data_IF_735905663296
#
_entry.id   IF_735905663296
#
_cell.length_a   1.000
_cell.length_b   1.000
_cell.length_c   1.000
_cell.angle_alpha   90.00
_cell.angle_beta   90.00
_cell.angle_gamma   90.00
#
_symmetry.space_group_name_H-M   'P 1'
#
loop_
_entity.id
_entity.type
_entity.pdbx_description
1 polymer ?
#
# COMPACT_ATOMS: atom_id res chain seq x y z
N UNK A 1 27.43 -3.66 42.39
CA UNK A 1 28.21 -3.07 41.20
C UNK A 1 26.81 -2.49 40.71
N UNK A 2 26.82 -1.75 39.58
CA UNK A 2 25.97 -1.16 38.51
C UNK A 2 26.24 -2.65 37.30
N UNK A 3 24.63 -2.59 36.66
CA UNK A 3 24.31 -3.66 35.38
C UNK A 3 24.58 -2.97 34.44
N UNK A 4 24.92 -3.88 34.01
CA UNK A 4 25.64 -3.62 32.62
C UNK A 4 24.71 -2.38 31.49
N UNK A 5 23.32 -3.58 31.22
CA UNK A 5 22.40 -3.09 30.36
C UNK A 5 21.74 -1.81 31.28
N UNK A 6 21.88 -1.56 32.77
CA UNK A 6 21.08 -0.20 33.41
C UNK A 6 22.26 0.62 33.15
N UNK A 7 23.46 0.71 32.96
CA UNK A 7 24.75 1.75 32.49
C UNK A 7 24.46 2.45 31.26
N UNK A 8 24.53 1.36 30.05
CA UNK A 8 23.91 1.71 28.78
C UNK A 8 22.47 2.42 28.95
N UNK A 9 21.56 1.90 29.34
CA UNK A 9 20.32 3.22 29.59
C UNK A 9 20.43 4.22 29.58
N UNK A 10 21.13 4.52 31.31
CA UNK A 10 21.65 5.71 31.69
C UNK A 10 22.48 6.62 30.44
N UNK A 11 23.54 5.79 29.81
CA UNK A 11 24.19 6.65 29.28
C UNK A 11 23.46 6.93 27.73
N UNK A 12 22.14 6.06 27.35
CA UNK A 12 21.71 6.39 25.66
C UNK A 12 20.95 7.37 26.43
N UNK A 13 20.36 7.25 27.56
CA UNK A 13 19.17 8.60 27.97
C UNK A 13 19.98 10.12 28.46
N UNK A 14 20.80 9.73 29.02
CA UNK A 14 21.43 11.29 28.93
C UNK A 14 22.08 11.49 26.99
N UNK A 15 22.45 11.37 26.27
CA UNK A 15 23.18 11.44 25.34
C UNK A 15 22.42 11.86 24.12
N UNK A 16 21.20 11.37 24.03
CA UNK A 16 20.08 11.75 23.53
C UNK A 16 19.26 12.10 23.69
N UNK A 17 18.55 12.79 24.60
CA UNK A 17 17.57 13.16 25.61
C UNK A 17 18.31 14.64 26.09
N UNK A 18 18.95 14.48 27.16
CA UNK A 18 19.24 15.31 27.68
C UNK A 18 20.28 16.54 27.49
N UNK A 19 21.89 15.83 27.04
CA UNK A 19 22.93 16.24 26.57
C UNK A 19 22.59 16.98 25.27
N UNK A 20 21.55 17.02 23.99
CA UNK A 20 21.41 17.65 23.35
C UNK A 20 20.80 19.07 23.63
N UNK A 21 19.94 19.14 24.61
CA UNK A 21 19.21 20.50 25.79
C UNK A 21 20.29 21.15 26.54
N UNK A 22 21.33 20.45 26.67
CA UNK A 22 22.34 21.07 28.49
C UNK A 22 22.64 22.18 27.10
N UNK A 23 23.34 23.42 28.21
CA UNK A 23 24.28 24.29 27.80
C UNK A 23 25.97 23.44 27.01
N UNK A 24 26.59 23.96 26.40
CA UNK A 24 27.62 22.99 26.32
C UNK A 24 28.89 24.28 25.76
N UNK A 25 29.83 24.56 26.66
CA UNK A 25 31.03 25.19 26.56
C UNK A 25 32.45 24.83 25.77
N UNK A 26 31.82 23.57 24.74
CA UNK A 26 32.39 23.05 23.67
C UNK A 26 33.14 24.18 22.63
N UNK A 27 34.37 23.63 21.93
CA UNK A 27 34.80 25.07 20.97
C UNK A 27 33.41 24.72 19.92
N UNK A 28 33.62 25.45 19.33
CA UNK A 28 32.36 26.23 18.44
C UNK A 28 30.93 26.62 18.92
N UNK A 29 30.87 25.90 20.16
CA UNK A 29 29.08 25.84 21.01
C UNK A 29 29.03 27.40 21.68
N UNK A 30 30.18 27.72 22.33
CA UNK A 30 30.22 29.46 22.60
C UNK A 30 28.97 29.30 24.27
N UNK A 31 28.67 28.42 24.15
CA UNK A 31 27.23 28.37 25.57
C UNK A 31 26.03 27.25 25.36
N UNK A 32 25.99 27.68 24.05
CA UNK A 32 24.99 27.28 23.45
C UNK A 32 24.56 25.93 23.69
N UNK A 33 23.15 25.61 22.79
CA UNK A 33 22.75 23.76 23.46
C UNK A 33 23.69 23.17 21.93
N UNK A 34 23.78 22.22 21.96
CA UNK A 34 24.01 21.09 20.77
C UNK A 34 23.33 21.16 19.98
N UNK A 35 21.78 20.80 19.86
CA UNK A 35 20.98 20.74 19.43
C UNK A 35 20.28 22.36 18.49
N UNK A 36 20.70 23.32 19.02
CA UNK A 36 20.73 24.85 18.65
C UNK A 36 21.67 24.97 17.79
N UNK A 37 23.12 24.55 17.93
CA UNK A 37 23.77 24.50 17.48
C UNK A 37 24.18 23.82 15.91
N UNK A 38 23.45 22.61 15.66
CA UNK A 38 23.41 21.70 15.08
C UNK A 38 22.11 22.01 14.17
N UNK A 39 21.02 22.40 14.26
CA UNK A 39 19.95 23.19 13.59
C UNK A 39 20.70 24.53 12.39
N UNK A 40 20.95 25.68 13.48
CA UNK A 40 21.73 26.44 12.57
C UNK A 40 22.67 26.33 11.47
N UNK A 41 23.62 25.14 11.91
CA UNK A 41 24.87 24.50 10.88
C UNK A 41 23.91 23.90 10.11
N UNK A 42 22.53 23.19 10.32
CA UNK A 42 22.40 22.30 9.04
C UNK A 42 21.52 23.41 7.74
N UNK A 43 20.63 24.28 8.77
CA UNK A 43 20.24 25.75 8.00
C UNK A 43 20.74 26.44 6.78
N UNK A 44 22.13 26.88 8.11
CA UNK A 44 23.03 28.01 7.04
C UNK A 44 24.19 27.16 5.92
N UNK A 45 24.54 25.65 6.50
CA UNK A 45 25.22 25.11 5.14
C UNK A 45 24.79 23.66 4.79
N UNK A 46 23.30 23.39 5.09
CA UNK A 46 22.91 21.74 4.32
C UNK A 46 24.18 20.48 4.46
N UNK A 47 24.45 20.48 5.78
CA UNK A 47 25.73 19.13 5.84
C UNK A 47 25.26 18.09 6.07
N UNK A 48 24.00 18.11 6.19
CA UNK A 48 23.46 17.10 7.15
C UNK A 48 22.23 16.70 6.34
N UNK A 49 22.31 16.42 4.89
CA UNK A 49 21.45 15.83 3.99
C UNK A 49 20.26 14.59 5.20
N UNK A 50 19.31 14.42 4.56
CA UNK A 50 18.63 13.13 5.07
C UNK A 50 19.29 11.99 4.05
N UNK A 51 19.45 11.04 4.83
CA UNK A 51 19.90 9.88 3.94
C UNK A 51 19.02 9.26 2.90
N UNK A 52 19.67 8.98 2.06
CA UNK A 52 18.42 8.78 0.94
C UNK A 52 17.87 6.61 1.30
N UNK A 53 16.84 6.48 1.14
CA UNK A 53 15.98 5.52 1.84
C UNK A 53 16.44 4.25 0.87
N UNK A 54 17.02 4.19 -0.39
CA UNK A 54 17.35 3.07 -1.04
C UNK A 54 18.83 2.87 -0.93
N UNK A 55 19.56 3.71 -0.89
CA UNK A 55 20.79 3.73 -0.32
C UNK A 55 20.93 3.08 1.56
N UNK A 56 20.23 3.75 1.99
CA UNK A 56 19.79 3.23 3.14
C UNK A 56 19.45 1.44 3.19
N UNK A 57 18.75 1.35 2.80
CA UNK A 57 18.06 -0.28 2.75
C UNK A 57 19.03 -0.84 1.69
N UNK A 58 19.59 -0.59 0.77
CA UNK A 58 21.51 -1.21 0.21
C UNK A 58 22.57 -1.83 1.21
N UNK A 59 22.59 -0.67 2.09
CA UNK A 59 23.71 -1.40 2.96
C UNK A 59 23.00 -1.70 4.48
N UNK A 60 21.88 -1.62 5.00
CA UNK A 60 21.26 -2.11 6.27
C UNK A 60 20.16 -3.11 5.99
N UNK A 61 19.35 -3.02 4.86
CA UNK A 61 18.59 -4.11 4.81
C UNK A 61 18.80 -5.78 4.42
N UNK A 62 17.79 -6.54 4.55
CA UNK A 62 17.91 -7.95 4.12
C UNK A 62 18.37 -8.33 2.40
N UNK A 63 19.18 -8.54 2.54
CA UNK A 63 19.34 -9.02 1.10
C UNK A 63 18.77 -10.52 0.47
N UNK A 64 17.89 -10.38 -0.45
CA UNK A 64 17.74 -11.58 -1.33
C UNK A 64 18.05 -11.50 -2.55
N UNK A 65 18.32 -12.46 -2.93
CA UNK A 65 18.34 -13.03 -4.61
C UNK A 65 17.74 -13.76 -4.95
N UNK A 66 16.58 -13.19 -5.69
CA UNK A 66 15.63 -13.79 -6.60
C UNK A 66 15.56 -13.63 -7.87
N UNK A 67 14.28 -14.68 -8.84
CA UNK A 67 14.19 -14.33 -9.74
C UNK A 67 12.70 -13.29 -9.99
N UNK A 68 12.77 -12.34 -11.25
CA UNK A 68 11.70 -11.52 -11.24
C UNK A 68 10.69 -12.45 -12.29
N UNK A 69 9.30 -12.04 -11.73
CA UNK A 69 8.39 -12.45 -12.68
C UNK A 69 7.42 -11.48 -13.51
N UNK A 70 6.77 -11.67 -14.61
CA UNK A 70 6.12 -10.00 -15.41
C UNK A 70 5.56 -9.26 -14.13
N UNK A 71 4.71 -9.92 -12.82
CA UNK A 71 4.36 -8.93 -11.80
C UNK A 71 5.04 -8.24 -11.30
N UNK A 72 6.41 -9.11 -10.69
CA UNK A 72 7.29 -7.65 -10.19
C UNK A 72 8.45 -9.32 -9.20
N UNK A 73 8.37 -8.64 -7.92
CA UNK A 73 9.22 -9.41 -7.10
C UNK A 73 8.61 -10.12 -6.34
N UNK A 74 8.92 -11.26 -6.05
CA UNK A 74 8.31 -11.97 -4.81
C UNK A 74 9.58 -12.17 -3.40
N UNK A 75 9.49 -11.33 -2.31
CA UNK A 75 9.90 -11.40 -1.25
C UNK A 75 9.32 -11.89 0.00
N UNK A 76 10.17 -13.11 0.98
CA UNK A 76 9.78 -13.78 1.84
C UNK A 76 8.59 -14.44 1.37
N UNK A 77 8.48 -14.97 0.07
CA UNK A 77 7.16 -15.76 0.00
C UNK A 77 6.10 -15.08 -0.17
N UNK A 78 5.60 -13.79 0.13
CA UNK A 78 3.97 -13.52 0.40
C UNK A 78 4.40 -12.44 0.31
N UNK A 79 5.27 -11.08 0.21
CA UNK A 79 5.12 -9.99 -0.28
C UNK A 79 5.67 -10.11 -1.50
N UNK A 80 4.87 -8.94 -2.28
CA UNK A 80 4.89 -9.00 -3.88
C UNK A 80 5.07 -7.43 -4.08
N UNK A 81 6.62 -7.04 -4.97
CA UNK A 81 6.92 -5.85 -4.81
C UNK A 81 6.87 -5.69 -6.65
N UNK A 82 6.49 -4.49 -6.96
CA UNK A 82 6.55 -4.05 -8.44
C UNK A 82 6.79 -2.04 -8.31
N UNK A 83 7.23 -2.00 -9.68
CA UNK A 83 7.69 -0.45 -10.23
C UNK A 83 7.58 -0.85 -11.62
N UNK A 84 6.92 0.28 -12.27
CA UNK A 84 7.00 0.51 -13.77
C UNK A 84 8.42 0.53 -14.02
N UNK A 85 9.10 1.16 -13.81
CA UNK A 85 10.58 1.45 -14.05
C UNK A 85 11.43 0.18 -13.74
N UNK A 86 11.31 -0.46 -12.93
CA UNK A 86 11.96 -1.91 -12.95
C UNK A 86 11.14 -2.71 -13.92
N UNK A 87 10.14 -3.07 -14.34
CA UNK A 87 9.73 -3.82 -14.96
C UNK A 87 10.20 -3.63 -16.72
N UNK A 88 9.99 -2.29 -16.93
CA UNK A 88 10.89 -1.87 -18.22
C UNK A 88 12.83 -2.41 -18.17
N UNK A 89 12.93 -2.15 -17.17
CA UNK A 89 14.10 -2.83 -16.59
C UNK A 89 14.37 -4.66 -16.87
N UNK A 90 13.51 -5.08 -16.40
CA UNK A 90 13.33 -6.98 -16.56
C UNK A 90 13.07 -7.14 -18.07
N UNK A 91 12.17 -6.43 -18.15
CA UNK A 91 12.27 -6.48 -19.92
C UNK A 91 12.98 -6.85 -20.81
N UNK A 92 14.10 -6.18 -20.70
CA UNK A 92 16.08 -6.68 -21.50
C UNK A 92 16.65 -7.89 -20.86
N UNK A 93 16.66 -8.09 -19.45
CA UNK A 93 17.01 -8.72 -17.87
C UNK A 93 16.65 -10.19 -17.67
N UNK A 94 17.18 -11.51 -18.02
CA UNK A 94 17.36 -12.42 -17.94
C UNK A 94 18.21 -12.91 -16.57
N UNK A 95 17.40 -13.12 -15.27
CA UNK A 95 18.88 -13.29 -14.21
C UNK A 95 18.09 -13.45 -12.75
N UNK A 96 19.15 -13.63 -12.07
CA UNK A 96 18.85 -13.03 -10.65
C UNK A 96 18.57 -11.90 -10.16
N UNK A 97 18.22 -10.78 -9.65
CA UNK A 97 18.23 -9.94 -9.03
C UNK A 97 18.43 -9.51 -7.36
N UNK A 98 18.98 -8.84 -7.33
CA UNK A 98 19.47 -8.51 -5.54
C UNK A 98 17.92 -7.67 -5.22
N UNK A 99 17.41 -7.82 -4.13
CA UNK A 99 16.42 -7.44 -3.58
C UNK A 99 16.56 -7.14 -1.99
N UNK A 100 16.15 -6.24 -1.72
CA UNK A 100 17.09 -5.47 -0.28
C UNK A 100 15.71 -4.66 0.10
N UNK A 101 15.23 -5.60 1.48
CA UNK A 101 13.99 -5.21 2.32
C UNK A 101 14.70 -4.96 4.07
N UNK A 102 13.42 -3.54 4.06
CA UNK A 102 13.68 -2.88 5.51
C UNK A 102 13.12 -3.66 5.99
N UNK A 103 14.15 -4.67 7.30
CA UNK A 103 13.24 -5.16 8.24
C UNK A 103 11.60 -4.45 9.45
N UNK A 104 12.05 -2.98 9.30
CA UNK A 104 11.20 -2.06 10.49
C UNK A 104 10.16 -1.38 9.52
N UNK A 105 9.87 -1.71 7.69
CA UNK A 105 9.30 -0.84 6.95
C UNK A 105 9.31 -1.78 5.44
N UNK A 106 7.83 -2.28 5.42
CA UNK A 106 7.66 -3.34 4.45
C UNK A 106 7.18 -2.90 3.36
N UNK A 107 6.79 -1.24 3.28
CA UNK A 107 6.02 -0.52 2.17
C UNK A 107 6.93 -0.40 0.66
N UNK A 108 8.42 -0.03 0.97
CA UNK A 108 9.09 -0.11 -0.07
C UNK A 108 10.38 -1.70 0.08
N UNK A 109 11.00 -2.06 -1.17
CA UNK A 109 11.74 -2.62 -1.10
C UNK A 109 12.91 -2.03 -1.96
N UNK A 110 14.48 -2.18 -1.92
CA UNK A 110 15.25 -1.22 -3.16
C UNK A 110 15.82 -2.76 -4.17
N UNK A 111 15.38 -2.72 -5.39
CA UNK A 111 15.89 -3.78 -6.16
C UNK A 111 17.57 -2.56 -6.92
N UNK A 112 18.44 -4.15 -7.01
CA UNK A 112 19.29 -3.95 -7.94
C UNK A 112 19.60 -5.05 -9.15
N UNK A 113 19.71 -4.96 -10.27
CA UNK A 113 19.96 -5.76 -11.10
C UNK A 113 21.55 -5.58 -11.61
N UNK A 114 22.10 -6.92 -12.00
CA UNK A 114 23.23 -7.08 -12.19
C UNK A 114 23.98 -6.17 -13.24
N UNK A 115 24.28 -5.77 -13.26
CA UNK A 115 25.13 -4.81 -14.70
C UNK A 115 24.48 -3.17 -14.93
N UNK A 116 23.34 -2.97 -13.84
CA UNK A 116 23.02 -1.66 -14.06
C UNK A 116 23.17 -1.19 -12.73
N UNK A 117 23.48 0.35 -13.14
CA UNK A 117 24.37 1.50 -11.96
C UNK A 117 23.52 1.88 -10.91
N UNK A 118 22.17 1.59 -11.33
CA UNK A 118 20.70 2.49 -10.58
C UNK A 118 19.93 1.56 -9.88
N UNK A 119 19.44 2.06 -8.42
CA UNK A 119 18.53 0.83 -7.76
C UNK A 119 18.04 1.54 -8.10
N UNK A 120 16.27 0.12 -8.36
CA UNK A 120 14.88 0.50 -8.33
C UNK A 120 14.23 0.55 -7.12
N UNK A 121 13.29 1.38 -6.71
CA UNK A 121 12.72 1.47 -5.81
C UNK A 121 10.96 0.88 -6.03
N UNK A 122 11.29 -0.62 -5.32
CA UNK A 122 9.90 -1.13 -5.56
C UNK A 122 8.75 -0.71 -4.58
N UNK A 123 7.37 -0.54 -5.10
CA UNK A 123 6.27 -0.30 -4.08
C UNK A 123 6.09 -1.55 -3.56
N UNK A 124 5.60 -2.12 -2.67
CA UNK A 124 4.24 -3.18 -2.27
C UNK A 124 3.04 -3.15 -2.46
N UNK A 125 2.66 -4.48 -3.23
CA UNK A 125 1.74 -4.59 -4.12
C UNK A 125 0.36 -4.49 -3.31
N UNK A 126 0.53 -5.31 -2.00
CA UNK A 126 -0.32 -5.90 -0.80
C UNK A 126 -0.87 -4.45 -0.12
N UNK A 127 -1.47 -4.31 0.01
CA UNK A 127 -1.71 -3.06 1.24
C UNK A 127 -2.19 -3.62 2.25
N UNK A 128 -2.94 -4.96 2.57
CA UNK A 128 -3.13 -5.18 3.65
C UNK A 128 -1.79 -5.29 4.73
N UNK A 129 -0.54 -5.32 4.07
CA UNK A 129 0.86 -5.71 4.88
C UNK A 129 1.70 -4.38 4.81
N UNK A 130 0.84 -2.93 4.18
CA UNK A 130 1.40 -1.58 4.34
C UNK A 130 1.69 -1.37 6.19
N UNK A 131 2.76 -0.45 6.18
CA UNK A 131 3.13 -0.25 7.55
C UNK A 131 3.52 -1.31 8.56
N UNK A 132 3.70 -2.60 8.43
CA UNK A 132 4.16 -3.66 9.17
C UNK A 132 5.66 -3.93 9.47
N UNK A 133 6.11 -3.73 10.13
CA UNK A 133 7.52 -5.08 10.83
C UNK A 133 7.86 -5.60 9.60
N UNK A 134 8.56 -6.91 9.40
CA UNK A 134 8.92 -7.96 8.99
C UNK A 134 8.36 -9.50 10.09
N UNK A 135 8.61 -8.41 11.42
CA UNK A 135 7.96 -9.90 12.29
C UNK A 135 6.55 -9.58 12.25
N UNK A 136 6.08 -8.70 12.51
CA UNK A 136 4.63 -8.41 12.74
C UNK A 136 3.73 -9.33 11.65
N UNK A 137 4.51 -9.00 10.25
CA UNK A 137 3.61 -9.91 8.82
C UNK A 137 3.84 -10.89 9.36
N UNK A 138 4.85 -11.79 9.33
CA UNK A 138 5.22 -13.29 9.89
C UNK A 138 4.22 -13.61 11.07
N UNK A 139 3.85 -13.20 12.16
CA UNK A 139 2.76 -13.16 13.19
C UNK A 139 1.72 -12.96 12.64
N UNK A 140 1.15 -12.25 12.04
CA UNK A 140 -0.22 -12.25 11.23
C UNK A 140 -0.69 -13.04 10.26
N UNK A 141 0.42 -13.41 9.54
CA UNK A 141 0.80 -14.95 8.64
C UNK A 141 0.48 -16.56 9.54
N UNK A 142 1.28 -16.12 10.57
CA UNK A 142 1.00 -17.13 11.84
C UNK A 142 -0.49 -17.41 12.62
N UNK A 143 -1.02 -16.08 12.67
CA UNK A 143 -2.26 -16.07 13.32
C UNK A 143 -3.43 -16.76 12.38
N UNK A 144 -3.38 -16.09 11.13
CA UNK A 144 -4.21 -16.11 10.14
C UNK A 144 -4.30 -17.58 9.72
N UNK A 145 -3.41 -18.73 9.58
CA UNK A 145 -2.83 -19.78 9.45
C UNK A 145 -3.94 -21.02 10.65
N UNK A 146 -3.95 -20.26 11.70
CA UNK A 146 -4.15 -21.22 12.90
C UNK A 146 -5.57 -21.22 12.81
N UNK A 147 -6.33 -20.09 12.65
CA UNK A 147 -7.72 -19.64 12.30
C UNK A 147 -8.51 -20.73 10.79
N UNK A 148 -7.39 -20.74 10.21
CA UNK A 148 -8.11 -21.09 8.63
C UNK A 148 -7.00 -22.11 8.25
N UNK A 149 -6.81 -23.40 8.25
CA UNK A 149 -5.76 -24.30 8.37
C UNK A 149 -5.70 -24.64 7.31
N UNK A 150 -7.29 -25.17 6.57
CA UNK A 150 -7.62 -25.65 5.10
C UNK A 150 -7.65 -25.21 3.83
N UNK A 151 -7.16 -23.41 4.42
CA UNK A 151 -7.14 -22.47 3.35
C UNK A 151 -5.97 -22.21 2.42
N UNK A 152 -6.11 -23.23 1.12
CA UNK A 152 -4.94 -22.57 -0.19
C UNK A 152 -4.86 -21.36 -0.39
N UNK A 153 -5.74 -20.60 -0.18
CA UNK A 153 -5.93 -19.30 -0.86
C UNK A 153 -6.41 -18.23 -0.12
N UNK A 154 -5.14 -17.57 0.46
CA UNK A 154 -5.21 -16.16 1.38
C UNK A 154 -5.77 -14.97 0.61
N UNK A 155 -7.03 -14.87 1.08
CA UNK A 155 -7.64 -13.06 0.75
C UNK A 155 -7.22 -12.16 1.77
N UNK A 156 -6.99 -10.70 0.71
CA UNK A 156 -6.45 -9.96 1.44
C UNK A 156 -7.33 -9.15 2.59
N UNK A 157 -8.72 -8.93 1.99
CA UNK A 157 -9.77 -8.69 2.89
C UNK A 157 -9.69 -9.48 4.12
N UNK A 158 -9.21 -10.46 4.54
CA UNK A 158 -9.81 -11.08 5.72
C UNK A 158 -8.47 -10.89 6.15
N UNK A 159 -7.38 -11.22 5.71
CA UNK A 159 -6.05 -10.31 6.66
C UNK A 159 -6.08 -9.18 6.88
N UNK A 160 -6.49 -8.27 5.67
CA UNK A 160 -7.31 -6.43 6.52
C UNK A 160 -8.12 -6.79 8.04
N UNK A 161 -8.72 -7.65 8.17
CA UNK A 161 -9.16 -7.84 9.52
C UNK A 161 -9.12 -8.24 10.14
N UNK A 162 -8.32 -9.40 9.94
CA UNK A 162 -7.20 -10.12 11.02
C UNK A 162 -6.51 -8.77 11.74
N UNK A 163 -5.75 -8.09 10.87
CA UNK A 163 -4.82 -7.35 11.22
C UNK A 163 -5.46 -6.40 12.30
N UNK A 164 -6.49 -5.31 11.96
CA UNK A 164 -7.88 -4.45 12.60
C UNK A 164 -7.82 -4.84 13.87
N UNK A 165 -8.82 -6.76 14.11
CA UNK A 165 -9.00 -7.28 15.37
C UNK A 165 -7.72 -7.19 16.13
N UNK A 166 -6.81 -7.78 15.51
CA UNK A 166 -4.95 -7.61 16.69
C UNK A 166 -4.71 -6.39 17.03
N UNK A 167 -5.01 -5.51 15.82
CA UNK A 167 -4.08 -3.73 16.16
C UNK A 167 -4.98 -3.28 17.43
N UNK A 168 -6.39 -3.47 17.69
CA UNK A 168 -7.18 -3.40 18.64
C UNK A 168 -7.06 -3.55 19.89
N UNK A 169 -6.52 -5.53 19.96
CA UNK A 169 -6.54 -6.36 20.83
C UNK A 169 -5.00 -5.23 21.34
N UNK A 170 -4.12 -5.71 20.96
CA UNK A 170 -2.61 -5.13 20.80
C UNK A 170 -2.84 -3.74 21.23
N UNK A 171 -3.60 -2.66 20.99
CA UNK A 171 -3.99 -1.25 21.89
C UNK A 171 -4.42 -1.17 23.29
N UNK A 172 -5.43 -2.41 23.38
CA UNK A 172 -5.56 -2.81 24.88
C UNK A 172 -4.69 -3.28 25.58
N UNK A 173 -3.76 -4.41 24.84
CA UNK A 173 -2.53 -5.03 25.74
C UNK A 173 -1.61 -4.40 26.28
N UNK A 174 -1.56 -3.60 25.31
CA UNK A 174 0.32 -2.95 25.49
C UNK A 174 -0.19 -1.66 26.54
N UNK A 175 -1.13 -1.48 27.19
CA UNK A 175 -1.28 -0.78 28.44
C UNK A 175 -0.83 -1.67 28.90
N UNK A 176 -1.07 -2.79 29.36
CA UNK A 176 -1.14 -3.76 31.16
C UNK A 176 0.07 -4.64 30.40
N UNK A 177 0.87 -4.64 29.30
CA UNK A 177 1.71 -5.70 29.27
C UNK A 177 3.27 -5.25 28.21
N UNK A 178 4.45 -5.26 28.93
CA UNK A 178 5.36 -5.33 28.02
C UNK A 178 5.51 -6.66 26.88
N UNK A 179 5.62 -5.36 26.00
CA UNK A 179 5.54 -6.68 24.88
C UNK A 179 6.54 -7.38 24.45
N UNK A 180 6.71 -8.63 23.59
CA UNK A 180 7.52 -9.40 23.34
C UNK A 180 8.49 -8.98 22.76
N UNK A 181 9.72 -9.83 22.30
CA UNK A 181 10.45 -9.46 21.51
C UNK A 181 10.47 -9.01 19.57
N UNK A 182 10.23 -7.79 19.75
CA UNK A 182 10.12 -7.40 18.13
C UNK A 182 11.15 -7.76 16.75
N UNK A 183 12.48 -8.35 17.36
CA UNK A 183 13.40 -8.50 16.43
C UNK A 183 13.58 -10.19 16.18
N UNK A 184 13.37 -10.07 14.89
CA UNK A 184 13.48 -11.56 14.28
C UNK A 184 14.50 -11.38 13.31
N UNK A 185 15.49 -12.46 13.09
CA UNK A 185 16.86 -12.80 11.99
C UNK A 185 16.18 -13.21 10.79
N UNK A 186 16.99 -12.40 9.89
CA UNK A 186 16.89 -13.14 8.61
C UNK A 186 16.51 -14.38 8.17
N UNK A 187 17.56 -15.27 8.85
CA UNK A 187 17.22 -16.62 8.81
C UNK A 187 15.52 -17.26 9.14
N UNK A 188 15.50 -16.47 10.49
CA UNK A 188 14.31 -17.01 11.25
C UNK A 188 13.57 -16.83 10.56
N UNK A 189 13.31 -15.59 10.02
CA UNK A 189 12.42 -14.69 9.12
C UNK A 189 12.13 -16.22 7.80
N UNK A 190 13.22 -16.23 7.06
CA UNK A 190 12.91 -16.41 5.81
C UNK A 190 12.41 -18.22 6.15
N UNK A 191 12.56 -18.79 7.28
CA UNK A 191 11.97 -20.15 7.76
C UNK A 191 10.75 -20.07 7.92
N UNK A 192 10.70 -18.94 8.73
CA UNK A 192 9.32 -19.14 9.49
C UNK A 192 7.90 -18.69 8.16
N UNK A 193 8.79 -18.01 7.03
CA UNK A 193 7.98 -17.15 5.46
C UNK A 193 7.75 -18.89 4.54
N UNK A 194 8.51 -19.65 4.56
CA UNK A 194 8.41 -20.60 4.32
C UNK A 194 7.98 -21.81 4.52
N UNK A 195 7.98 -21.90 5.88
CA UNK A 195 6.88 -22.81 6.41
C UNK A 195 5.75 -22.31 6.63
N UNK A 196 5.19 -20.95 6.27
CA UNK A 196 3.91 -20.64 6.38
C UNK A 196 3.34 -20.88 4.40
N UNK A 197 4.35 -19.90 3.61
CA UNK A 197 3.65 -19.96 2.39
C UNK A 197 4.13 -21.27 1.53
N UNK A 198 4.59 -22.23 1.73
CA UNK A 198 4.39 -23.55 1.38
C UNK A 198 3.71 -24.22 0.64
N UNK A 199 2.30 -23.87 1.11
CA UNK A 199 0.91 -24.60 0.82
C UNK A 199 -0.14 -23.45 0.40
N UNK A 200 0.38 -22.03 0.16
CA UNK A 200 -0.72 -21.17 -0.20
C UNK A 200 -0.01 -19.99 -0.99
N UNK A 201 -1.33 -20.06 -1.75
CA UNK A 201 -1.34 -18.47 -2.77
C UNK A 201 -1.95 -17.10 -1.92
N UNK A 202 -0.87 -16.00 -1.82
CA UNK A 202 -1.92 -15.27 -1.75
C UNK A 202 -2.34 -14.38 -2.91
N UNK A 203 -3.78 -13.77 -2.74
CA UNK A 203 -5.31 -13.29 -3.76
C UNK A 203 -5.03 -11.91 -3.42
N UNK A 204 -4.74 -10.97 -4.04
CA UNK A 204 -5.53 -9.74 -3.79
C UNK A 204 -6.39 -9.67 -4.36
N UNK A 205 -7.58 -9.30 -3.40
CA UNK A 205 -8.81 -8.85 -3.55
C UNK A 205 -8.98 -7.65 -4.60
N UNK A 206 -8.90 -8.11 -6.04
CA UNK A 206 -9.75 -7.26 -6.96
C UNK A 206 -11.53 -7.16 -6.85
N UNK A 207 -11.57 -5.82 -6.26
CA UNK A 207 -13.06 -5.69 -6.23
C UNK A 207 -13.44 -5.34 -7.26
N UNK A 208 -14.66 -6.02 -8.46
CA UNK A 208 -14.65 -6.01 -9.56
C UNK A 208 -15.73 -4.57 -9.27
N UNK A 209 -15.28 -3.70 -10.24
CA UNK A 209 -16.22 -2.27 -10.68
C UNK A 209 -17.50 -3.04 -10.95
N UNK A 210 -18.80 -4.15 -10.80
CA UNK A 210 -19.52 -4.49 -11.29
C UNK A 210 -20.54 -3.17 -11.28
N UNK A 211 -20.08 -3.08 -12.60
CA UNK A 211 -21.65 -1.75 -12.97
C UNK A 211 -23.20 -2.81 -12.16
N UNK A 212 -23.68 -2.24 -11.09
CA UNK A 212 -25.02 -2.70 -10.77
C UNK A 212 -26.18 -2.70 -11.82
N UNK A 213 -27.16 -3.60 -11.53
CA UNK A 213 -27.80 -3.14 -12.71
C UNK A 213 -28.98 -2.05 -12.34
N UNK A 214 -29.37 -1.56 -13.27
CA UNK A 214 -30.05 -0.23 -13.06
C UNK A 214 -31.26 -0.61 -12.84
N UNK A 215 -31.55 0.17 -11.27
CA UNK A 215 -32.62 -0.21 -10.20
C UNK A 215 -32.25 -0.81 -9.14
N UNK A 216 -31.01 -1.15 -8.82
CA UNK A 216 -30.34 -1.93 -7.45
C UNK A 216 -29.22 -1.27 -6.46
N UNK A 217 -29.17 0.30 -7.36
CA UNK A 217 -28.65 1.34 -6.04
C UNK A 217 -28.99 0.98 -4.78
N UNK A 218 -30.88 0.75 -4.45
CA UNK A 218 -31.09 1.12 -3.08
C UNK A 218 -31.30 -0.48 -2.50
N UNK A 219 -30.52 -1.70 -3.20
CA UNK A 219 -30.92 -2.98 -2.19
C UNK A 219 -29.42 -3.09 -1.57
N UNK A 220 -29.25 -3.28 -0.39
CA UNK A 220 -28.15 -2.96 0.26
C UNK A 220 -27.31 -4.18 -0.01
N UNK A 221 -25.65 -3.90 -0.52
CA UNK A 221 -25.16 -4.95 -1.77
C UNK A 221 -24.81 -5.45 0.16
N UNK A 222 -25.04 -6.42 0.36
CA UNK A 222 -24.62 -7.93 1.04
C UNK A 222 -23.38 -8.70 0.71
N UNK A 223 -22.29 -8.29 0.39
CA UNK A 223 -20.75 -8.71 -0.40
C UNK A 223 -20.32 -8.77 1.17
N UNK A 224 -18.55 -9.67 0.62
CA UNK A 224 -17.91 -9.79 1.02
C UNK A 224 -16.72 -8.59 0.60
N UNK A 225 -16.81 -7.53 1.90
CA UNK A 225 -15.78 -6.16 1.68
C UNK A 225 -16.59 -5.08 1.73
N UNK A 226 -17.69 -5.40 1.98
CA UNK A 226 -18.71 -4.11 2.14
C UNK A 226 -19.07 -3.99 3.62
N UNK A 227 -18.69 -2.66 4.02
CA UNK A 227 -18.48 -2.33 5.74
C UNK A 227 -20.41 -1.25 5.58
N UNK A 228 -21.18 -0.98 6.32
CA UNK A 228 -22.14 -0.36 6.76
C UNK A 228 -21.45 0.84 7.31
N UNK A 229 -21.41 1.59 6.48
CA UNK A 229 -21.25 3.28 6.62
C UNK A 229 -22.37 4.16 7.18
N UNK A 230 -22.19 4.24 8.45
CA UNK A 230 -23.98 5.37 8.80
C UNK A 230 -24.15 4.32 9.89
N UNK A 231 -24.28 4.57 11.16
CA UNK A 231 -24.67 4.59 12.37
C UNK A 231 -25.99 5.02 11.90
N UNK A 232 -27.78 4.65 12.37
CA UNK A 232 -29.36 4.53 12.68
C UNK A 232 -29.02 5.71 13.36
N UNK A 233 -28.88 6.90 11.87
CA UNK A 233 -29.71 8.20 12.31
C UNK A 233 -30.04 9.14 11.20
N UNK A 234 -31.42 8.17 10.72
CA UNK A 234 -32.38 8.85 9.75
C UNK A 234 -32.57 10.18 10.45
N UNK A 235 -31.75 11.36 9.03
CA UNK A 235 -32.39 12.76 9.47
C UNK A 235 -33.59 12.86 7.86
N UNK A 236 -35.04 12.62 8.65
CA UNK A 236 -36.04 12.81 8.21
C UNK A 236 -36.07 14.78 7.60
N UNK A 237 -36.12 14.42 6.39
CA UNK A 237 -36.06 15.78 5.53
C UNK A 237 -38.18 15.44 5.49
N UNK A 238 -38.76 16.27 6.07
CA UNK A 238 -40.23 16.23 5.49
C UNK A 238 -40.18 16.95 4.48
N UNK A 239 -41.19 16.33 3.33
CA UNK A 239 -41.40 17.06 2.55
C UNK A 239 -42.09 18.28 2.21
N UNK A 240 -41.60 19.10 1.94
CA UNK A 240 -42.79 20.32 1.84
C UNK A 240 -43.27 20.46 0.84
N UNK A 241 -45.14 21.12 0.72
CA UNK A 241 -46.33 21.19 0.34
C UNK A 241 -46.23 21.52 -1.86
N UNK A 242 -46.31 20.81 -2.76
CA UNK A 242 -46.95 21.26 -3.72
C UNK A 242 -47.08 22.35 -4.18
N UNK A 243 -46.12 23.15 -4.52
CA UNK A 243 -45.86 24.59 -5.57
C UNK A 243 -46.98 24.08 -6.76
N UNK A 244 -48.19 25.29 -6.84
CA UNK A 244 -48.70 24.98 -8.48
C UNK A 244 -48.31 24.93 -9.60
N UNK A 245 -47.83 24.17 -10.62
CA UNK A 245 -47.83 25.00 -11.74
C UNK A 245 -48.78 25.35 -12.69
N UNK A 246 -48.63 26.37 -13.57
CA UNK A 246 -49.50 27.16 -13.94
C UNK A 246 -49.94 26.94 -15.43
N UNK A 247 -50.88 26.83 -15.94
CA UNK A 247 -51.81 25.99 -17.50
C UNK A 247 -51.43 26.24 -18.37
N UNK A 248 -51.07 25.18 -19.58
CA UNK A 248 -51.00 24.85 -20.39
C UNK A 248 -52.33 25.37 -21.49
N UNK A 249 -52.30 26.11 -23.01
CA UNK A 249 -54.01 26.18 -22.84
C UNK A 249 -53.61 25.03 -24.49
N UNK A 250 -55.06 25.14 -24.70
CA UNK A 250 -55.59 23.85 -25.68
C UNK A 250 -55.41 23.73 -26.93
N UNK A 251 -54.89 22.69 -27.54
CA UNK A 251 -55.24 21.68 -28.78
C UNK A 251 -56.15 22.33 -29.87
N UNK A 252 -56.00 22.11 -31.35
CA UNK A 252 -56.32 22.37 -32.19
C UNK A 252 -55.72 21.04 -33.44
N UNK A 253 -56.51 20.36 -34.07
CA UNK A 253 -56.12 19.22 -34.72
C UNK A 253 -55.55 19.12 -36.44
N UNK A 254 -55.18 17.56 -36.87
CA UNK A 254 -54.44 17.25 -37.92
C UNK A 254 -55.09 17.79 -39.13
N UNK A 255 -54.47 17.48 -40.42
CA UNK A 255 -54.68 16.28 -41.11
C UNK A 255 -53.60 15.24 -41.86
N UNK A 256 -54.27 14.66 -42.61
CA UNK A 256 -53.16 13.29 -43.02
C UNK A 256 -52.16 13.81 -44.17
N UNK A 257 -51.32 13.07 -45.02
CA UNK A 257 -50.50 11.93 -44.56
C UNK A 257 -49.99 11.37 -45.61
N UNK A 258 -48.51 11.01 -45.67
CA UNK A 258 -47.96 10.05 -46.87
C UNK A 258 -46.59 9.39 -46.58
N UNK A 259 -46.23 8.51 -46.72
CA UNK A 259 -45.01 7.62 -47.13
C UNK A 259 -44.32 7.11 -48.66
N UNK A 260 -43.25 7.03 -48.82
CA UNK A 260 -42.24 5.62 -48.55
C UNK A 260 -41.34 6.66 -47.79
N UNK A 261 -39.94 5.75 -47.37
CA UNK A 261 -39.63 4.63 -48.14
C UNK A 261 -38.34 3.86 -46.99
N UNK A 262 -37.47 3.34 -47.85
CA UNK A 262 -36.60 2.60 -46.93
C UNK A 262 -35.16 2.87 -47.30
N UNK A 263 -34.04 3.19 -46.62
CA UNK A 263 -32.99 2.59 -47.13
C UNK A 263 -32.41 1.95 -46.29
N UNK A 264 -31.08 1.23 -46.32
CA UNK A 264 -29.86 0.38 -45.29
C UNK A 264 -28.66 0.80 -45.35
N UNK A 265 -27.88 1.30 -43.49
CA UNK A 265 -27.10 2.04 -43.61
C UNK A 265 -25.78 1.23 -44.42
N UNK A 266 -25.12 2.37 -45.00
CA UNK A 266 -23.42 1.90 -45.51
C UNK A 266 -22.32 1.85 -44.70
N UNK A 267 -21.82 0.30 -44.70
CA UNK A 267 -20.33 0.40 -44.21
C UNK A 267 -19.07 1.00 -44.42
N UNK A 268 -18.96 2.05 -43.97
CA UNK A 268 -17.60 2.96 -44.30
C UNK A 268 -16.18 1.87 -44.30
N UNK A 269 -15.20 1.39 -45.37
CA UNK A 269 -14.35 0.93 -45.25
C UNK A 269 -13.33 0.28 -46.25
N UNK A 270 -13.95 0.76 -47.67
CA UNK A 270 -12.61 -0.24 -48.46
C UNK A 270 -13.06 0.78 -49.77
N UNK A 271 -11.82 1.03 -49.78
CA UNK A 271 -12.31 2.14 -51.38
C UNK A 271 -12.54 1.98 -53.28
N UNK A 272 -13.11 2.08 -53.75
CA UNK A 272 -13.42 1.44 -54.85
C UNK A 272 -12.59 1.91 -55.97
N UNK A 273 -11.97 1.64 -56.44
CA UNK A 273 -11.17 2.08 -58.21
C UNK A 273 -11.95 1.97 -58.90
N UNK A 274 -12.46 3.09 -59.75
CA UNK A 274 -12.06 3.56 -61.02
C UNK A 274 -13.03 4.43 -61.50
N UNK A 275 -12.44 5.08 -62.56
CA UNK A 275 -13.20 6.56 -63.06
C UNK A 275 -11.97 7.12 -63.69
N UNK A 276 -12.36 7.03 -65.06
CA UNK A 276 -11.04 7.38 -66.37
C UNK A 276 -11.81 8.59 -66.75
N UNK A 277 -10.90 8.96 -68.12
CA UNK A 277 -11.05 9.75 -69.13
C UNK A 277 -12.23 11.30 -68.14
N UNK A 278 -11.86 12.62 -68.08
CA UNK A 278 -11.01 13.45 -69.69
C UNK A 278 -9.51 13.46 -69.42
#
# INVERSE_FOLDING_TARGET
MLDIDLLYEILTKFFIDEYPSLKHMGVGMAGRRPAEVYKELNETRGIFRPLDEDLRRIHLGWKFDLKANDEGVRVLEGLFYSSDEFQLAIDGYQGKVAVYLDPDNLNFATAVIPRDPEPYKLALQTTAFADLTASEFLELMTHYRRENPELTTLYEDRIAKVRLERHDQLKKIGVERRLPRSYVTQAEACKKAKSLFASSRLVNTHVPLDTVAPGSLATATSGPGILPLGAENVIDHEPEGPVSTPALPARKPKPKAEKPSSEPPVRLGRPAQKGEIL
#
